data_IF_212000643995
#
_entry.id   IF_212000643995
#
_cell.length_a   1.000
_cell.length_b   1.000
_cell.length_c   1.000
_cell.angle_alpha   90.00
_cell.angle_beta   90.00
_cell.angle_gamma   90.00
#
_symmetry.space_group_name_H-M   'P 1'
#
loop_
_entity.id
_entity.type
_entity.pdbx_description
1 polymer ?
#
# COMPACT_ATOMS: atom_id res chain seq x y z
N UNK A 1 -6.53 11.80 6.06
CA UNK A 1 -8.32 11.87 6.68
C UNK A 1 -8.11 13.41 6.64
N UNK A 2 -7.70 13.96 7.50
CA UNK A 2 -7.70 15.23 8.00
C UNK A 2 -7.18 16.35 6.37
N UNK A 3 -6.38 16.03 5.76
CA UNK A 3 -6.39 16.95 4.08
C UNK A 3 -7.32 16.36 3.26
N UNK A 4 -7.97 15.24 3.30
CA UNK A 4 -9.22 14.52 2.82
C UNK A 4 -10.58 15.77 3.12
N UNK A 5 -10.52 15.55 4.32
CA UNK A 5 -11.79 16.37 4.79
C UNK A 5 -11.81 17.97 4.68
N UNK A 6 -10.30 18.84 4.53
CA UNK A 6 -9.80 20.06 4.65
C UNK A 6 -10.22 20.29 3.23
N UNK A 7 -10.13 19.56 2.35
CA UNK A 7 -10.16 19.65 0.45
C UNK A 7 -11.09 19.16 0.09
N UNK A 8 -12.74 19.15 0.78
CA UNK A 8 -13.77 18.65 0.73
C UNK A 8 -13.93 17.50 -0.85
N UNK A 9 -12.77 16.23 -0.38
CA UNK A 9 -12.89 15.03 -1.29
C UNK A 9 -14.10 14.75 -0.68
N UNK A 10 -14.59 13.32 -1.67
CA UNK A 10 -15.39 12.29 -1.60
C UNK A 10 -14.90 11.17 -0.45
N UNK A 11 -13.59 10.76 -0.69
CA UNK A 11 -12.99 9.79 -0.06
C UNK A 11 -11.52 9.48 0.27
N UNK A 12 -10.98 9.03 1.48
CA UNK A 12 -9.57 8.74 1.65
C UNK A 12 -9.82 7.17 1.60
N UNK A 13 -8.23 6.69 1.07
CA UNK A 13 -7.74 5.36 1.32
C UNK A 13 -6.70 5.70 1.26
N UNK A 14 -5.62 4.15 1.35
CA UNK A 14 -4.30 4.05 1.31
C UNK A 14 -3.93 3.20 0.57
N UNK A 15 -2.63 3.32 0.08
CA UNK A 15 -1.94 2.36 -0.92
C UNK A 15 -1.56 0.82 -0.24
N UNK A 16 -1.42 0.71 1.21
CA UNK A 16 -0.88 -0.36 1.63
C UNK A 16 -2.05 -1.95 1.78
N UNK A 17 -3.22 -1.54 0.85
CA UNK A 17 -3.90 -2.74 0.85
C UNK A 17 -3.83 -3.20 -0.30
N UNK A 18 -2.53 -2.99 -1.32
CA UNK A 18 -2.16 -3.96 -2.68
C UNK A 18 -0.67 -4.47 -2.16
N UNK A 19 -0.49 -4.00 -0.85
CA UNK A 19 0.76 -5.38 -0.69
C UNK A 19 0.32 -6.90 -0.11
N UNK A 20 0.93 -7.88 -0.73
CA UNK A 20 -0.50 -8.85 -0.41
C UNK A 20 0.93 -9.29 1.43
N UNK A 21 1.32 -9.09 1.32
CA UNK A 21 2.10 -9.24 3.50
C UNK A 21 0.84 -8.33 4.05
N UNK A 22 0.26 -7.45 3.95
CA UNK A 22 -0.42 -6.52 4.81
C UNK A 22 -2.21 -6.98 5.00
N UNK A 23 -2.30 -6.85 6.17
CA UNK A 23 -3.62 -7.38 6.59
C UNK A 23 -4.60 -6.01 6.08
N UNK A 24 -5.55 -6.78 5.28
CA UNK A 24 -6.50 -5.74 4.67
C UNK A 24 -7.71 -5.45 5.79
N UNK A 25 -7.73 -6.61 6.36
CA UNK A 25 -9.22 -6.00 7.33
C UNK A 25 -8.61 -5.20 8.34
N UNK A 26 -7.60 -5.50 8.77
CA UNK A 26 -7.19 -4.54 9.79
C UNK A 26 -6.86 -2.34 9.55
N UNK A 27 -6.45 -3.25 8.29
CA UNK A 27 -6.13 -1.46 7.75
C UNK A 27 -7.63 -0.89 7.04
N UNK A 28 -8.92 -1.62 6.86
CA UNK A 28 -9.66 -1.34 7.08
C UNK A 28 -10.95 -0.98 8.07
N UNK A 29 -10.70 -1.80 9.26
CA UNK A 29 -11.07 -1.10 10.14
C UNK A 29 -10.63 -0.03 11.06
N UNK A 30 -9.32 0.59 10.69
CA UNK A 30 -8.42 1.58 11.27
C UNK A 30 -9.22 2.36 10.31
N UNK A 31 -8.92 2.51 8.98
CA UNK A 31 -9.17 3.63 7.80
C UNK A 31 -11.26 4.12 8.58
N UNK A 32 -12.13 3.19 8.62
CA UNK A 32 -13.45 3.28 9.08
C UNK A 32 -13.62 4.02 10.69
N UNK A 33 -12.48 3.51 11.08
CA UNK A 33 -12.54 4.30 12.64
C UNK A 33 -11.87 6.05 12.71
N UNK A 34 -11.27 6.29 11.20
CA UNK A 34 -10.92 7.71 11.07
C UNK A 34 -11.74 8.04 10.17
N UNK A 35 -12.70 7.01 9.04
CA UNK A 35 -13.75 7.93 8.72
C UNK A 35 -14.69 8.70 9.74
N UNK A 36 -14.96 8.42 10.51
CA UNK A 36 -16.05 8.48 12.09
C UNK A 36 -15.25 10.02 12.80
N UNK A 37 -13.71 9.58 13.02
CA UNK A 37 -13.28 10.97 13.81
C UNK A 37 -13.18 12.08 12.46
N UNK A 38 -12.83 12.23 11.34
CA UNK A 38 -12.43 12.99 10.43
C UNK A 38 -13.98 13.02 9.77
N UNK A 39 -15.01 12.74 9.56
CA UNK A 39 -16.57 13.01 8.70
C UNK A 39 -16.23 13.16 7.29
N UNK A 40 -15.16 12.29 7.42
CA UNK A 40 -14.56 11.82 5.78
C UNK A 40 -14.79 10.21 5.22
N UNK A 41 -15.60 9.83 4.09
CA UNK A 41 -15.85 8.26 3.75
C UNK A 41 -14.88 7.89 3.75
N UNK A 42 -14.19 7.07 3.94
CA UNK A 42 -13.31 5.33 4.07
C UNK A 42 -13.66 5.04 2.96
N UNK A 43 -12.39 4.80 1.99
CA UNK A 43 -13.13 3.56 0.53
C UNK A 43 -12.03 2.13 1.24
N UNK A 44 -13.27 1.34 1.53
CA UNK A 44 -13.19 -0.16 1.79
C UNK A 44 -12.39 -0.72 0.51
N UNK A 45 -10.93 -1.03 0.64
CA UNK A 45 -10.30 -1.63 -0.17
C UNK A 45 -9.35 -2.71 0.16
N UNK A 46 -9.20 -3.47 -0.70
CA UNK A 46 -7.95 -4.82 -0.87
C UNK A 46 -7.58 -4.79 -2.26
N UNK A 47 -6.78 -3.98 -2.86
CA UNK A 47 -6.49 -3.84 -3.87
C UNK A 47 -5.16 -4.88 -4.72
N UNK A 48 -4.79 -5.69 -3.67
CA UNK A 48 -4.11 -7.03 -3.98
C UNK A 48 -5.09 -8.26 -4.44
N UNK A 49 -6.80 -8.31 -4.40
CA UNK A 49 -7.47 -9.02 -4.81
C UNK A 49 -8.05 -8.76 -6.56
N UNK A 50 -8.40 -9.81 -7.38
CA UNK A 50 -8.25 -9.94 -8.43
C UNK A 50 -7.24 -9.65 -9.11
N UNK A 51 -5.97 -10.02 -9.01
CA UNK A 51 -5.39 -10.06 -9.97
C UNK A 51 -4.36 -8.76 -9.83
N UNK A 52 -5.16 -7.65 -8.45
CA UNK A 52 -4.29 -6.49 -8.65
C UNK A 52 -2.95 -6.15 -8.00
N UNK A 53 -2.27 -7.15 -7.24
CA UNK A 53 -1.08 -7.28 -7.00
C UNK A 53 -0.21 -7.69 -8.42
N UNK A 54 -0.27 -8.54 -8.83
CA UNK A 54 0.53 -8.76 -10.26
C UNK A 54 -0.08 -7.54 -11.30
N UNK A 55 -1.40 -7.15 -11.45
CA UNK A 55 -1.58 -5.88 -12.08
C UNK A 55 -0.58 -4.60 -11.89
N UNK A 56 -0.23 -4.56 -10.31
CA UNK A 56 0.73 -3.16 -9.88
C UNK A 56 1.84 -3.46 -10.42
N UNK A 57 2.42 -5.03 -10.59
CA UNK A 57 4.02 -5.50 -11.09
C UNK A 57 4.01 -5.20 -12.47
N UNK A 58 2.99 -5.30 -13.44
CA UNK A 58 2.99 -5.32 -14.91
C UNK A 58 3.15 -3.30 -14.79
N UNK A 59 1.96 -2.95 -14.32
CA UNK A 59 2.37 -1.47 -14.24
C UNK A 59 3.46 -1.14 -13.84
N UNK A 60 4.25 -1.38 -13.04
CA UNK A 60 5.45 -0.83 -12.21
C UNK A 60 6.56 -1.07 -13.42
N UNK A 61 6.63 -2.30 -14.29
CA UNK A 61 7.57 -2.72 -15.19
C UNK A 61 7.06 -1.46 -16.69
N UNK A 62 6.16 -1.41 -16.63
CA UNK A 62 5.30 -0.76 -17.99
C UNK A 62 5.70 1.19 -17.63
N UNK A 63 6.00 1.49 -16.47
CA UNK A 63 6.40 3.03 -16.47
C UNK A 63 7.59 3.14 -15.67
N UNK A 64 8.30 2.34 -15.98
CA UNK A 64 9.82 1.99 -15.17
C UNK A 64 9.71 2.75 -13.42
N UNK A 65 9.23 2.20 -12.61
CA UNK A 65 9.06 2.51 -11.32
C UNK A 65 9.44 1.72 -10.61
N UNK A 66 10.61 2.23 -9.75
CA UNK A 66 11.61 1.34 -8.80
C UNK A 66 10.68 0.65 -8.24
N UNK A 67 10.81 -0.75 -7.79
CA UNK A 67 10.25 -1.40 -6.75
C UNK A 67 11.54 -1.72 -5.84
N UNK A 68 11.12 -1.66 -4.79
CA UNK A 68 12.39 -1.74 -3.21
C UNK A 68 11.37 -3.31 -2.77
N UNK A 69 12.85 -3.76 -3.04
CA UNK A 69 13.06 -5.17 -2.64
C UNK A 69 13.13 -5.22 -1.31
N UNK A 70 13.58 -4.38 -0.29
CA UNK A 70 13.88 -4.97 1.13
C UNK A 70 13.15 -3.90 1.63
N UNK A 71 13.58 -3.86 3.32
CA UNK A 71 12.07 -3.22 4.14
C UNK A 71 12.81 -1.38 4.47
N UNK A 72 13.58 -0.80 3.64
CA UNK A 72 14.42 0.18 3.93
C UNK A 72 15.32 0.50 4.84
N UNK A 73 15.86 -0.98 6.21
CA UNK A 73 16.90 -0.64 7.06
C UNK A 73 17.80 -1.10 6.46
N UNK A 74 19.33 -1.46 6.88
CA UNK A 74 20.50 -1.40 6.45
C UNK A 74 20.49 -2.86 6.35
N UNK A 75 19.85 -3.70 7.22
CA UNK A 75 19.82 -5.38 7.71
C UNK A 75 19.27 -5.84 6.52
N UNK A 76 17.98 -5.70 6.09
CA UNK A 76 17.32 -6.23 5.06
C UNK A 76 17.83 -5.97 3.66
N UNK A 77 18.28 -4.96 3.14
CA UNK A 77 19.30 -4.37 2.29
C UNK A 77 20.15 -5.50 1.83
N UNK A 78 21.23 -5.43 3.20
CA UNK A 78 22.25 -6.25 3.11
C UNK A 78 22.07 -8.01 2.62
N UNK A 79 21.01 -8.45 3.79
CA UNK A 79 20.22 -9.51 3.29
C UNK A 79 19.71 -9.85 2.03
N UNK A 80 19.26 -8.44 1.39
CA UNK A 80 18.62 -8.87 -0.18
C UNK A 80 19.74 -9.02 -1.33
N UNK A 81 20.72 -7.83 -0.94
CA UNK A 81 22.16 -7.87 -1.33
C UNK A 81 22.77 -9.28 -1.71
N UNK A 82 22.87 -9.64 -0.62
CA UNK A 82 23.88 -11.26 -0.37
C UNK A 82 22.45 -12.46 -1.43
N UNK A 83 21.48 -11.97 -1.16
CA UNK A 83 20.51 -13.14 -2.15
C UNK A 83 20.71 -12.98 -3.15
N UNK A 84 20.77 -11.90 -3.77
CA UNK A 84 21.02 -11.36 -5.50
C UNK A 84 22.59 -11.80 -6.17
N UNK A 85 23.48 -11.72 -5.05
CA UNK A 85 24.77 -12.03 -5.60
C UNK A 85 24.90 -13.16 -5.91
N UNK A 86 24.17 -14.87 -4.85
CA UNK A 86 24.35 -16.10 -4.86
C UNK A 86 23.03 -16.80 -5.88
N UNK A 87 22.39 -15.55 -6.73
CA UNK A 87 21.42 -16.06 -7.91
C UNK A 87 22.11 -16.45 -9.22
#
# INVERSE_FOLDING_TARGET
>A
AELAADGGYDYFATTLTISPLKNAAKINEIGQALSGEYGIPWLPSDFKKKNGYKRSIELSAEYELYRQNYCGCAFSKAEREAQIANA
#
